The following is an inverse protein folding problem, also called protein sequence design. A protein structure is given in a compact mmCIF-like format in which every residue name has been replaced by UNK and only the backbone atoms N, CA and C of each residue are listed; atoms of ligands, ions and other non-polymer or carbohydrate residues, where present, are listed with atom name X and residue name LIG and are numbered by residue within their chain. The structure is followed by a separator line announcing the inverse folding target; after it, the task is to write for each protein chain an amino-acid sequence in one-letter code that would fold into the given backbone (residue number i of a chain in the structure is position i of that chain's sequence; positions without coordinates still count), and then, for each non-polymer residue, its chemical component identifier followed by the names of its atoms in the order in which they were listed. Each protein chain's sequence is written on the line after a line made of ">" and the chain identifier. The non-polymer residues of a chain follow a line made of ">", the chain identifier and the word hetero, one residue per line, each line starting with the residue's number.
data_IF_782089267418
#
_entry.id   IF_782089267418
#
_cell.length_a   1.000
_cell.length_b   1.000
_cell.length_c   1.000
_cell.angle_alpha   90.00
_cell.angle_beta   90.00
_cell.angle_gamma   90.00
#
_symmetry.space_group_name_H-M   'P 1'
#
loop_
_entity.id
_entity.type
_entity.pdbx_description
1 polymer ?
#
# COMPACT_ATOMS: atom_id res chain seq x y z
N UNK A 1 -20.50 3.43 -1.20
CA UNK A 1 -19.19 4.76 -0.77
C UNK A 1 -19.17 6.18 -1.16
N UNK A 2 -19.23 6.85 -0.34
CA UNK A 2 -18.89 8.21 -0.53
C UNK A 2 -18.13 8.80 -0.92
N UNK A 3 -18.16 9.95 -1.84
CA UNK A 3 -16.78 11.00 -2.70
C UNK A 3 -16.59 12.01 -1.96
N UNK A 4 -15.99 12.69 -1.49
CA UNK A 4 -15.36 13.51 -0.73
C UNK A 4 -14.06 14.10 -1.16
N UNK A 5 -14.51 15.75 -1.89
CA UNK A 5 -13.15 16.52 -2.41
C UNK A 5 -12.22 17.22 -1.08
N UNK A 6 -10.98 16.93 -0.97
CA UNK A 6 -10.77 17.39 0.02
C UNK A 6 -9.80 18.07 -0.45
N UNK A 7 -9.32 19.18 0.28
CA UNK A 7 -8.21 20.59 -0.34
C UNK A 7 -6.24 19.94 0.16
N UNK A 8 -5.87 20.07 -1.00
CA UNK A 8 -4.48 19.43 -0.79
C UNK A 8 -3.60 20.77 -0.26
N UNK A 9 -2.76 20.25 0.46
CA UNK A 9 -1.65 21.31 1.33
C UNK A 9 -0.86 22.42 -0.27
N UNK A 10 -0.80 21.22 -1.44
CA UNK A 10 0.17 22.07 -2.53
C UNK A 10 -1.26 22.60 -3.27
N UNK A 11 -2.26 23.10 -2.99
CA UNK A 11 -3.32 23.55 -3.98
C UNK A 11 -4.21 22.34 -4.61
N UNK A 12 -5.31 22.41 -4.86
CA UNK A 12 -6.07 21.86 -5.66
C UNK A 12 -7.35 20.87 -4.92
N UNK A 13 -7.83 19.70 -5.29
CA UNK A 13 -9.00 19.00 -4.65
C UNK A 13 -8.32 17.51 -4.68
N UNK A 14 -8.15 16.94 -3.92
CA UNK A 14 -8.08 14.77 -4.50
C UNK A 14 -9.90 14.62 -3.87
N UNK A 15 -10.07 13.32 -4.96
CA UNK A 15 -11.25 13.08 -4.48
C UNK A 15 -10.53 11.91 -3.24
N UNK A 16 -11.54 11.71 -2.19
CA UNK A 16 -11.56 10.47 -1.24
C UNK A 16 -12.67 9.82 -1.29
N UNK A 17 -12.42 8.42 -1.48
CA UNK A 17 -13.42 7.40 -1.55
C UNK A 17 -13.50 7.49 -0.14
N UNK A 18 -14.86 7.19 0.59
CA UNK A 18 -14.90 7.37 2.04
C UNK A 18 -15.93 5.82 2.09
N UNK A 19 -15.29 4.59 2.47
CA UNK A 19 -16.23 3.68 2.69
C UNK A 19 -17.40 3.66 3.99
N UNK A 20 -18.61 2.58 3.88
CA UNK A 20 -19.21 2.49 5.18
C UNK A 20 -18.19 2.38 6.28
N UNK A 21 -18.50 2.16 7.46
CA UNK A 21 -17.96 1.62 8.73
C UNK A 21 -18.00 0.56 8.68
N UNK A 22 -19.06 -0.34 7.96
CA UNK A 22 -19.39 -1.97 7.68
C UNK A 22 -18.04 -2.25 6.59
N UNK A 23 -17.98 -1.26 5.71
CA UNK A 23 -16.97 -1.39 4.76
C UNK A 23 -15.20 -1.64 5.06
N UNK A 24 -15.05 -0.47 5.91
CA UNK A 24 -13.91 -0.10 7.04
C UNK A 24 -13.65 -1.78 7.57
N UNK A 25 -14.42 -1.67 8.66
CA UNK A 25 -14.53 -3.41 9.39
C UNK A 25 -13.98 -4.55 8.98
N UNK A 26 -14.53 -4.79 7.89
CA UNK A 26 -14.34 -5.86 6.71
C UNK A 26 -13.00 -5.57 6.25
N UNK A 27 -12.68 -4.56 5.39
CA UNK A 27 -11.33 -4.35 4.88
C UNK A 27 -10.39 -4.40 5.80
N UNK A 28 -10.51 -3.86 7.44
CA UNK A 28 -9.47 -3.95 8.03
C UNK A 28 -9.40 -5.39 8.45
N UNK A 29 -10.80 -6.11 8.59
CA UNK A 29 -10.16 -7.81 9.12
C UNK A 29 -9.68 -8.61 8.20
N UNK A 30 -9.73 -8.20 6.88
CA UNK A 30 -9.22 -8.66 5.60
C UNK A 30 -7.99 -8.58 5.64
N UNK A 31 -7.56 -7.26 5.71
CA UNK A 31 -6.15 -6.83 5.91
C UNK A 31 -4.69 -7.31 6.43
N UNK A 32 -5.86 -7.52 8.06
CA UNK A 32 -5.27 -8.14 9.26
C UNK A 32 -4.44 -9.82 9.01
N UNK A 33 -5.43 -10.58 7.86
CA UNK A 33 -4.94 -12.10 7.87
C UNK A 33 -3.79 -11.64 6.76
N UNK A 34 -4.36 -11.14 5.85
CA UNK A 34 -3.18 -11.16 4.47
C UNK A 34 -2.01 -9.97 4.50
N UNK A 35 -2.03 -9.20 5.41
CA UNK A 35 -0.59 -8.73 6.33
C UNK A 35 -0.15 -9.45 7.02
N UNK A 36 -0.65 -10.81 7.70
CA UNK A 36 0.21 -11.89 8.28
C UNK A 36 0.88 -12.77 7.33
N UNK A 37 0.34 -12.79 6.19
CA UNK A 37 0.81 -14.09 5.51
C UNK A 37 1.55 -13.66 4.45
N UNK A 38 1.65 -11.90 3.79
CA UNK A 38 2.66 -11.78 2.92
C UNK A 38 3.53 -10.85 3.38
N UNK A 39 3.19 -10.06 5.15
CA UNK A 39 4.63 -9.22 5.23
C UNK A 39 5.99 -9.99 5.67
N UNK A 40 6.56 -11.07 5.34
CA UNK A 40 7.58 -11.76 5.66
C UNK A 40 7.77 -12.11 3.88
N UNK A 41 7.22 -11.95 3.22
CA UNK A 41 7.79 -12.48 1.54
C UNK A 41 8.01 -10.64 0.89
N UNK A 42 7.66 -9.54 1.89
CA UNK A 42 8.15 -8.04 1.23
C UNK A 42 9.80 -7.83 1.29
N UNK A 43 10.15 -7.48 -0.01
CA UNK A 43 11.48 -6.43 0.36
C UNK A 43 11.66 -5.80 1.56
N UNK A 44 13.26 -5.90 2.10
CA UNK A 44 13.45 -5.37 3.12
C UNK A 44 13.63 -3.44 3.07
N UNK A 45 13.80 -3.08 1.49
CA UNK A 45 13.43 -1.82 1.25
C UNK A 45 12.06 -1.26 0.69
N UNK A 46 11.21 -2.10 1.50
CA UNK A 46 9.40 -1.45 1.32
C UNK A 46 9.50 -1.05 2.48
N UNK A 47 9.01 0.33 2.83
CA UNK A 47 8.56 0.94 3.95
C UNK A 47 7.04 1.63 3.89
N UNK A 48 6.73 1.69 2.73
CA UNK A 48 4.91 2.18 2.99
C UNK A 48 4.31 0.93 3.64
N UNK A 49 3.15 1.95 3.87
CA UNK A 49 2.14 0.47 4.72
C UNK A 49 2.21 -0.41 5.41
N UNK A 50 3.63 -0.54 5.81
CA UNK A 50 3.57 -1.68 6.84
C UNK A 50 3.63 -2.04 7.85
N UNK A 51 3.64 -2.97 9.37
CA UNK A 51 3.82 -2.85 10.37
C UNK A 51 5.18 -2.29 11.06
N UNK A 52 5.52 -1.39 11.71
CA UNK A 52 6.93 -1.03 12.36
C UNK A 52 7.76 -0.85 11.02
N UNK A 53 7.81 -0.19 10.22
CA UNK A 53 8.02 0.71 9.20
C UNK A 53 7.92 1.73 8.90
N UNK A 54 8.70 2.63 8.41
CA UNK A 54 7.54 4.41 8.92
C UNK A 54 8.73 4.46 7.48
N UNK A 55 8.44 6.26 6.93
CA UNK A 55 8.68 7.20 5.97
C UNK A 55 10.66 7.59 6.58
N UNK A 56 10.38 7.75 7.91
CA UNK A 56 11.56 8.11 8.26
C UNK A 56 12.73 7.00 8.23
N UNK A 57 13.02 5.78 8.38
CA UNK A 57 13.47 4.53 8.06
C UNK A 57 13.79 4.55 6.51
N UNK A 58 12.90 5.01 5.47
CA UNK A 58 12.93 5.09 3.91
C UNK A 58 14.27 6.10 4.02
N UNK A 59 13.88 7.47 4.40
CA UNK A 59 15.08 8.48 4.61
C UNK A 59 16.29 8.19 5.14
N UNK A 60 16.81 7.72 6.19
CA UNK A 60 17.59 7.17 7.06
C UNK A 60 18.29 5.99 5.67
N UNK A 61 17.43 4.83 5.17
CA UNK A 61 18.28 4.05 4.46
C UNK A 61 18.79 4.55 3.04
N UNK A 62 17.99 5.65 2.69
CA UNK A 62 18.41 6.82 1.20
C UNK A 62 19.75 7.51 1.76
N UNK A 63 19.94 8.21 3.01
CA UNK A 63 20.84 8.71 3.33
C UNK A 63 22.16 7.74 2.98
N UNK A 64 22.26 6.52 3.56
CA UNK A 64 23.11 5.73 3.71
C UNK A 64 23.62 5.31 2.81
N UNK A 65 22.65 5.10 1.58
CA UNK A 65 23.31 5.36 0.28
C UNK A 65 24.04 6.33 -0.82
N UNK A 66 23.57 7.31 -0.05
CA UNK A 66 24.26 8.68 -0.58
C UNK A 66 25.39 8.53 0.50
N UNK A 67 25.96 8.46 1.27
CA UNK A 67 26.93 8.14 1.63
C UNK A 67 27.84 7.46 1.48
N UNK A 68 27.34 6.37 1.22
CA UNK A 68 28.30 4.91 0.65
C UNK A 68 28.60 5.49 -0.66
N UNK A 69 28.49 6.78 -1.58
CA UNK A 69 28.70 7.07 -3.07
C UNK A 69 28.24 7.19 -4.19
N UNK A 70 26.51 6.89 -3.55
CA UNK A 70 25.95 6.68 -4.99
C UNK A 70 25.06 8.14 -4.69
N UNK A 71 25.13 8.96 -5.93
CA UNK A 71 24.80 10.09 -5.79
C UNK A 71 23.94 10.68 -6.85
N UNK A 72 23.21 9.76 -7.62
CA UNK A 72 22.06 9.37 -8.82
C UNK A 72 21.09 9.10 -8.07
N UNK A 73 20.35 9.77 -8.51
CA UNK A 73 18.81 8.80 -7.78
C UNK A 73 17.77 8.95 -9.04
N UNK A 74 17.60 7.56 -8.95
CA UNK A 74 16.34 7.57 -10.45
C UNK A 74 14.38 7.57 -9.56
N UNK A 75 14.10 8.72 -9.85
CA UNK A 75 12.83 9.20 -8.97
C UNK A 75 11.91 7.96 -10.22
N UNK A 76 11.00 7.11 -9.30
CA UNK A 76 10.05 6.79 -10.05
C UNK A 76 8.48 6.72 -9.44
N UNK A 77 7.67 7.61 -10.07
CA UNK A 77 6.40 7.46 -9.45
C UNK A 77 5.72 7.31 -10.30
N UNK A 78 4.40 6.09 -9.85
CA UNK A 78 3.35 6.15 -10.44
C UNK A 78 1.92 6.65 -10.61
N UNK A 79 1.70 7.17 -11.58
CA UNK A 79 0.46 8.50 -11.57
C UNK A 79 -1.01 7.67 -11.12
N UNK A 80 -1.49 7.82 -9.88
CA UNK A 80 -3.04 7.16 -9.81
C UNK A 80 -2.78 5.56 -9.29
N UNK A 81 -2.08 5.34 -8.92
CA UNK A 81 -1.68 3.61 -8.80
C UNK A 81 -3.34 3.08 -8.51
N UNK A 82 -4.30 3.39 -7.75
CA UNK A 82 -5.37 3.01 -7.36
C UNK A 82 -6.24 2.91 -8.42
N UNK A 83 -5.99 4.20 -9.18
CA UNK A 83 -7.24 4.16 -10.33
C UNK A 83 -6.45 3.24 -11.57
N UNK A 84 -5.52 3.04 -11.33
CA UNK A 84 -4.74 2.23 -13.10
C UNK A 84 -4.30 1.22 -12.49
N UNK A 85 -4.67 -0.05 -11.85
CA UNK A 85 -4.09 -1.46 -11.08
C UNK A 85 -5.41 -2.18 -11.98
N UNK A 86 -4.95 -3.01 -12.45
CA UNK A 86 -5.36 -3.61 -13.38
C UNK A 86 -5.89 -4.59 -12.18
N UNK A 87 -7.21 -5.15 -12.75
CA UNK A 87 -7.38 -6.35 -11.44
C UNK A 87 -7.06 -7.51 -11.79
N UNK A 88 -7.51 -8.28 -13.39
CA UNK A 88 -7.11 -9.16 -13.73
C UNK A 88 -5.76 -10.04 -13.11
N UNK A 89 -4.82 -9.03 -13.22
CA UNK A 89 -3.07 -9.04 -13.00
C UNK A 89 -3.03 -9.16 -11.72
N UNK A 90 -4.04 -7.97 -10.62
CA UNK A 90 -3.61 -8.12 -9.49
C UNK A 90 -4.21 -9.42 -8.86
N UNK A 91 -5.40 -9.88 -9.79
CA UNK A 91 -5.84 -11.18 -9.06
C UNK A 91 -5.32 -12.32 -9.46
N UNK A 92 -4.60 -12.59 -10.62
CA UNK A 92 -3.69 -13.52 -10.69
C UNK A 92 -2.73 -13.81 -9.66
N UNK A 93 -1.91 -12.36 -9.38
CA UNK A 93 -1.13 -12.62 -8.32
C UNK A 93 -1.74 -13.18 -7.23
N UNK A 94 -2.38 -13.63 -6.89
CA UNK A 94 -3.28 -13.93 -5.67
C UNK A 94 -2.58 -15.66 -5.25
N UNK A 95 -2.11 -15.93 -4.12
CA UNK A 95 -1.61 -17.51 -4.27
C UNK A 95 -2.74 -18.74 -3.98
N UNK A 96 -2.48 -19.01 -5.03
CA UNK A 96 -3.72 -20.34 -5.12
C UNK A 96 -3.57 -21.29 -4.25
N UNK A 97 -3.32 -20.87 -3.12
CA UNK A 97 -3.32 -22.12 -1.93
C UNK A 97 -3.31 -20.79 -0.34
N UNK A 98 -4.04 -19.38 -0.47
CA UNK A 98 -4.44 -19.24 1.01
C UNK A 98 -5.19 -19.58 1.35
N UNK A 99 -4.74 -20.54 2.86
CA UNK A 99 -5.59 -21.51 3.61
C UNK A 99 -6.94 -20.60 4.19
N UNK A 100 -7.20 -19.08 3.88
CA UNK A 100 -8.32 -18.84 4.57
C UNK A 100 -9.26 -19.47 3.27
N UNK A 101 -10.24 -20.07 3.91
CA UNK A 101 -11.42 -20.72 3.05
C UNK A 101 -12.24 -19.79 3.98
N UNK A 102 -12.82 -19.15 3.60
CA UNK A 102 -13.98 -17.98 3.44
C UNK A 102 -15.28 -19.20 2.96
N UNK A 103 -15.58 -19.93 3.66
CA UNK A 103 -16.81 -20.28 3.62
C UNK A 103 -18.05 -19.38 4.09
N UNK A 104 -19.17 -18.61 3.05
CA UNK A 104 -20.40 -18.25 3.57
C UNK A 104 -21.46 -19.26 3.77
N UNK A 105 -21.59 -19.30 5.02
CA UNK A 105 -22.98 -19.88 5.54
C UNK A 105 -23.47 -18.51 5.71
#
# INVERSE_FOLDING_TARGET
>A
MRRVDIPKASGGTGPLGIPTVLDRFIQQAVMQVLQAAWDGGFSASSYGFRPARSAHQAVAAAQAFIASGHRIVVDIDLEKFFDRVNHDILMGWWPSGCPIRVSFV
#
